data_IF_182681930649
#
_entry.id   IF_182681930649
#
_cell.length_a   1.000
_cell.length_b   1.000
_cell.length_c   1.000
_cell.angle_alpha   90.00
_cell.angle_beta   90.00
_cell.angle_gamma   90.00
#
_symmetry.space_group_name_H-M   'P 1'
#
loop_
_entity.id
_entity.type
_entity.pdbx_description
1 polymer ?
2 non-polymer ?
3 non-polymer ?
4 non-polymer ?
5 non-polymer ?
6 water ?
#
# COMPACT_ATOMS: atom_id res chain seq x y z
N UNK A 1 -11.08 -13.96 25.54
CA UNK A 1 -10.25 -14.96 24.80
C UNK A 1 -9.55 -14.31 23.58
N UNK A 2 -8.36 -14.81 23.26
CA UNK A 2 -7.57 -14.28 22.13
C UNK A 2 -8.09 -14.89 20.82
N UNK A 3 -8.35 -14.07 19.80
CA UNK A 3 -8.81 -14.63 18.51
C UNK A 3 -7.73 -15.42 17.77
N UNK A 4 -8.16 -16.26 16.83
CA UNK A 4 -7.19 -16.97 15.98
C UNK A 4 -6.31 -15.92 15.29
N UNK A 5 -5.02 -16.24 15.21
CA UNK A 5 -4.09 -15.49 14.36
C UNK A 5 -3.01 -16.41 13.77
N UNK A 6 -2.52 -16.06 12.57
CA UNK A 6 -1.48 -16.87 11.97
C UNK A 6 -0.15 -16.92 12.74
N UNK A 7 0.43 -18.09 12.80
CA UNK A 7 1.70 -18.32 13.48
C UNK A 7 2.87 -18.52 12.52
N UNK A 8 2.58 -18.76 11.23
CA UNK A 8 3.62 -18.91 10.21
C UNK A 8 3.03 -18.39 8.91
N UNK A 9 3.89 -18.13 7.93
CA UNK A 9 3.47 -17.50 6.68
C UNK A 9 2.38 -18.32 5.97
N UNK A 10 2.49 -19.65 5.97
CA UNK A 10 1.45 -20.45 5.33
C UNK A 10 0.08 -20.37 5.98
N UNK A 11 0.02 -19.96 7.26
CA UNK A 11 -1.31 -19.81 7.90
C UNK A 11 -2.16 -18.71 7.29
N UNK A 12 -1.55 -17.86 6.44
CA UNK A 12 -2.35 -16.85 5.73
C UNK A 12 -3.29 -17.49 4.72
N UNK A 13 -3.07 -18.77 4.38
CA UNK A 13 -4.07 -19.51 3.58
C UNK A 13 -5.44 -19.54 4.25
N UNK A 14 -5.50 -19.41 5.58
CA UNK A 14 -6.78 -19.50 6.28
C UNK A 14 -7.55 -18.19 6.45
N UNK A 15 -6.99 -17.07 5.99
CA UNK A 15 -7.72 -15.82 5.92
C UNK A 15 -8.68 -15.84 4.75
N UNK A 36 -20.23 -5.91 -18.54
CA UNK A 36 -20.24 -7.36 -18.72
C UNK A 36 -18.86 -7.88 -19.13
N UNK A 37 -18.19 -7.16 -20.04
CA UNK A 37 -16.78 -7.43 -20.38
C UNK A 37 -15.90 -7.23 -19.14
N UNK A 38 -16.03 -6.07 -18.50
CA UNK A 38 -15.25 -5.74 -17.30
C UNK A 38 -15.57 -6.67 -16.12
N UNK A 39 -16.85 -6.93 -15.88
CA UNK A 39 -17.25 -7.86 -14.81
C UNK A 39 -16.69 -9.28 -15.07
N UNK A 40 -16.82 -9.78 -16.28
CA UNK A 40 -16.25 -11.09 -16.64
C UNK A 40 -14.74 -11.12 -16.37
N UNK A 41 -14.07 -10.05 -16.77
CA UNK A 41 -12.62 -9.91 -16.58
C UNK A 41 -12.25 -9.89 -15.09
N UNK A 42 -13.03 -9.19 -14.28
CA UNK A 42 -12.79 -9.13 -12.83
C UNK A 42 -12.94 -10.49 -12.15
N UNK A 43 -13.88 -11.32 -12.64
CA UNK A 43 -14.06 -12.67 -12.13
C UNK A 43 -12.85 -13.56 -12.38
N UNK A 44 -12.24 -13.38 -13.56
CA UNK A 44 -11.00 -14.05 -13.89
C UNK A 44 -9.93 -13.76 -12.82
N UNK A 45 -9.72 -12.48 -12.54
CA UNK A 45 -8.75 -12.12 -11.48
C UNK A 45 -9.13 -12.64 -10.10
N UNK A 46 -10.40 -12.53 -9.74
CA UNK A 46 -10.89 -13.00 -8.44
C UNK A 46 -10.65 -14.50 -8.22
N UNK A 47 -10.90 -15.32 -9.24
CA UNK A 47 -10.56 -16.75 -9.20
C UNK A 47 -9.06 -16.99 -9.05
N UNK A 48 -8.23 -16.22 -9.74
CA UNK A 48 -6.77 -16.41 -9.59
C UNK A 48 -6.37 -16.24 -8.14
N UNK A 49 -6.95 -15.25 -7.47
CA UNK A 49 -6.60 -15.01 -6.08
C UNK A 49 -7.16 -16.12 -5.19
N UNK A 50 -8.40 -16.55 -5.44
CA UNK A 50 -9.09 -17.49 -4.57
C UNK A 50 -8.45 -18.87 -4.60
N UNK A 51 -7.91 -19.24 -5.76
CA UNK A 51 -7.21 -20.52 -5.94
C UNK A 51 -5.76 -20.54 -5.47
N UNK A 52 -5.20 -19.37 -5.20
CA UNK A 52 -3.80 -19.30 -4.79
C UNK A 52 -3.59 -19.89 -3.38
N UNK A 53 -2.50 -20.63 -3.22
CA UNK A 53 -2.03 -21.10 -1.91
C UNK A 53 -0.58 -20.78 -1.68
N UNK A 54 -0.20 -20.53 -0.42
CA UNK A 54 1.19 -20.20 -0.14
C UNK A 54 2.15 -21.26 -0.74
N UNK A 55 3.23 -20.80 -1.39
CA UNK A 55 4.20 -21.66 -2.08
C UNK A 55 4.05 -21.64 -3.60
N UNK A 56 2.85 -21.33 -4.08
CA UNK A 56 2.56 -21.21 -5.50
C UNK A 56 3.29 -19.99 -6.04
N UNK A 57 3.87 -20.09 -7.24
CA UNK A 57 4.22 -18.87 -7.96
C UNK A 57 2.94 -18.05 -8.19
N UNK A 58 2.99 -16.72 -8.13
CA UNK A 58 1.76 -15.95 -8.30
C UNK A 58 1.45 -15.98 -9.81
N UNK A 59 0.24 -16.42 -10.20
CA UNK A 59 -0.09 -16.52 -11.64
C UNK A 59 0.20 -15.27 -12.43
N UNK A 60 0.87 -15.43 -13.57
CA UNK A 60 1.13 -14.28 -14.44
C UNK A 60 -0.09 -14.03 -15.31
N UNK A 61 -0.31 -12.77 -15.61
CA UNK A 61 -1.51 -12.33 -16.30
C UNK A 61 -1.09 -11.71 -17.63
N UNK A 62 -1.86 -12.01 -18.69
CA UNK A 62 -1.74 -11.31 -19.94
C UNK A 62 -2.79 -10.18 -19.92
N UNK A 63 -2.31 -8.96 -19.75
CA UNK A 63 -3.20 -7.82 -19.68
C UNK A 63 -3.66 -7.44 -21.09
N UNK A 64 -4.86 -6.90 -21.16
CA UNK A 64 -5.43 -6.40 -22.43
C UNK A 64 -4.82 -5.06 -22.85
N UNK A 65 -5.02 -4.71 -24.12
CA UNK A 65 -4.52 -3.44 -24.64
C UNK A 65 -5.08 -2.26 -23.88
N UNK A 66 -6.36 -2.31 -23.56
CA UNK A 66 -7.01 -1.23 -22.84
C UNK A 66 -6.41 -1.12 -21.43
N UNK A 67 -6.18 -2.26 -20.79
CA UNK A 67 -5.60 -2.28 -19.43
C UNK A 67 -4.22 -1.63 -19.43
N UNK A 68 -3.44 -1.96 -20.43
CA UNK A 68 -2.09 -1.44 -20.56
C UNK A 68 -2.13 0.06 -20.86
N UNK A 69 -3.11 0.49 -21.65
CA UNK A 69 -3.27 1.92 -21.88
C UNK A 69 -3.56 2.68 -20.59
N UNK A 70 -4.45 2.13 -19.77
CA UNK A 70 -4.81 2.76 -18.50
C UNK A 70 -3.56 2.86 -17.63
N UNK A 71 -2.83 1.74 -17.51
CA UNK A 71 -1.56 1.75 -16.77
C UNK A 71 -0.62 2.83 -17.29
N UNK A 72 -0.50 2.93 -18.60
CA UNK A 72 0.45 3.90 -19.21
C UNK A 72 0.10 5.35 -18.86
N UNK A 73 -1.19 5.66 -18.88
CA UNK A 73 -1.66 6.98 -18.52
C UNK A 73 -1.31 7.29 -17.06
N UNK A 74 -1.65 6.34 -16.20
CA UNK A 74 -1.39 6.49 -14.77
C UNK A 74 0.11 6.68 -14.54
N UNK A 75 0.90 5.79 -15.15
CA UNK A 75 2.35 5.77 -14.97
C UNK A 75 3.00 7.06 -15.47
N UNK A 76 2.70 7.43 -16.69
CA UNK A 76 3.24 8.67 -17.26
C UNK A 76 2.90 9.91 -16.45
N UNK A 77 1.64 10.06 -16.09
CA UNK A 77 1.25 11.27 -15.31
C UNK A 77 1.81 11.30 -13.89
N UNK A 78 1.79 10.16 -13.20
CA UNK A 78 2.41 10.13 -11.88
C UNK A 78 3.92 10.41 -11.90
N UNK A 79 4.63 9.89 -12.90
CA UNK A 79 6.08 10.09 -12.97
C UNK A 79 6.49 11.55 -13.21
N UNK A 80 5.57 12.34 -13.78
CA UNK A 80 5.80 13.79 -13.86
C UNK A 80 5.75 14.46 -12.50
N UNK A 81 4.96 13.90 -11.58
CA UNK A 81 4.77 14.46 -10.25
C UNK A 81 5.76 13.97 -9.20
N UNK A 82 6.14 12.70 -9.26
CA UNK A 82 7.01 12.13 -8.23
C UNK A 82 8.22 12.98 -7.82
N UNK A 83 8.98 13.52 -8.80
CA UNK A 83 10.16 14.25 -8.38
C UNK A 83 9.92 15.41 -7.44
N UNK A 84 8.78 16.07 -7.56
CA UNK A 84 8.46 17.21 -6.70
C UNK A 84 7.57 16.84 -5.50
N UNK A 85 6.96 15.66 -5.53
CA UNK A 85 5.93 15.26 -4.56
C UNK A 85 6.36 14.13 -3.64
N UNK A 86 7.07 13.13 -4.15
CA UNK A 86 7.36 11.94 -3.36
C UNK A 86 8.55 12.10 -2.44
N UNK A 87 8.51 11.36 -1.33
CA UNK A 87 9.63 11.29 -0.45
C UNK A 87 10.87 10.66 -1.09
N UNK A 88 12.01 10.94 -0.46
CA UNK A 88 13.28 10.52 -1.03
C UNK A 88 13.42 9.01 -1.14
N UNK A 89 12.86 8.27 -0.20
CA UNK A 89 12.96 6.82 -0.19
C UNK A 89 12.21 6.22 -1.36
N UNK A 90 11.04 6.81 -1.65
CA UNK A 90 10.24 6.39 -2.81
C UNK A 90 11.04 6.58 -4.08
N UNK A 91 11.58 7.79 -4.22
CA UNK A 91 12.36 8.13 -5.43
C UNK A 91 13.61 7.29 -5.59
N UNK A 92 14.25 6.88 -4.50
CA UNK A 92 15.42 6.01 -4.59
C UNK A 92 15.10 4.65 -5.22
N UNK A 93 13.95 4.08 -4.87
CA UNK A 93 13.65 2.73 -5.24
C UNK A 93 12.94 2.63 -6.59
N UNK A 94 12.28 3.72 -6.98
CA UNK A 94 11.52 3.73 -8.21
C UNK A 94 12.34 3.30 -9.45
N UNK A 95 13.57 3.83 -9.63
CA UNK A 95 14.37 3.36 -10.78
C UNK A 95 14.80 1.90 -10.76
N UNK A 96 14.97 1.33 -9.56
CA UNK A 96 15.30 -0.08 -9.42
C UNK A 96 14.19 -0.96 -9.99
N UNK A 97 12.94 -0.51 -9.86
CA UNK A 97 11.78 -1.24 -10.38
C UNK A 97 11.62 -1.16 -11.90
N UNK A 98 12.01 -0.05 -12.51
CA UNK A 98 12.11 0.02 -13.98
C UNK A 98 13.19 -0.94 -14.49
N UNK A 99 14.29 -1.03 -13.78
CA UNK A 99 15.38 -1.89 -14.21
C UNK A 99 15.06 -3.39 -14.06
N UNK A 100 14.52 -3.78 -12.91
CA UNK A 100 14.40 -5.22 -12.61
C UNK A 100 13.04 -5.82 -12.75
N UNK A 101 11.97 -5.00 -12.75
CA UNK A 101 10.62 -5.53 -12.73
C UNK A 101 9.72 -5.01 -13.85
N UNK A 102 10.30 -4.38 -14.87
CA UNK A 102 9.53 -4.04 -16.07
C UNK A 102 8.55 -2.89 -15.91
N UNK A 103 8.83 -1.97 -15.00
CA UNK A 103 8.03 -0.75 -14.86
C UNK A 103 8.34 0.18 -16.04
N UNK A 104 7.42 0.17 -16.98
CA UNK A 104 7.47 1.03 -18.16
C UNK A 104 6.07 1.38 -18.56
N UNK A 105 5.92 2.45 -19.34
CA UNK A 105 4.62 2.87 -19.81
C UNK A 105 3.86 1.80 -20.57
N UNK A 106 4.57 0.94 -21.31
CA UNK A 106 3.93 -0.06 -22.17
C UNK A 106 3.87 -1.46 -21.59
N UNK A 107 4.14 -1.63 -20.29
CA UNK A 107 4.16 -2.95 -19.70
C UNK A 107 3.70 -2.87 -18.23
N UNK A 108 2.66 -3.60 -17.88
CA UNK A 108 2.22 -3.77 -16.50
C UNK A 108 3.09 -4.81 -15.80
N UNK A 109 3.79 -4.41 -14.72
CA UNK A 109 4.59 -5.36 -13.98
C UNK A 109 3.77 -6.52 -13.41
N UNK A 110 4.40 -7.68 -13.34
CA UNK A 110 3.77 -8.86 -12.73
C UNK A 110 4.07 -8.98 -11.24
N UNK A 111 3.03 -9.40 -10.51
CA UNK A 111 3.18 -9.57 -9.05
C UNK A 111 4.27 -10.57 -8.69
N UNK A 112 4.40 -11.68 -9.42
CA UNK A 112 5.48 -12.62 -9.09
C UNK A 112 6.88 -11.99 -9.15
N UNK A 113 7.11 -11.19 -10.20
CA UNK A 113 8.38 -10.48 -10.37
C UNK A 113 8.67 -9.52 -9.25
N UNK A 114 7.68 -8.69 -8.92
CA UNK A 114 7.78 -7.75 -7.85
C UNK A 114 8.01 -8.45 -6.48
N UNK A 115 7.30 -9.55 -6.28
CA UNK A 115 7.43 -10.31 -5.04
C UNK A 115 8.86 -10.81 -4.88
N UNK A 116 9.44 -11.32 -5.95
CA UNK A 116 10.83 -11.81 -5.90
C UNK A 116 11.85 -10.72 -5.67
N UNK A 117 11.62 -9.54 -6.26
CA UNK A 117 12.43 -8.36 -6.01
C UNK A 117 12.37 -7.95 -4.54
N UNK A 118 11.17 -7.89 -3.99
CA UNK A 118 11.00 -7.49 -2.59
C UNK A 118 11.61 -8.51 -1.64
N UNK A 119 11.47 -9.79 -1.93
CA UNK A 119 12.01 -10.82 -1.05
C UNK A 119 13.50 -10.62 -0.85
N UNK A 120 14.19 -10.27 -1.94
CA UNK A 120 15.65 -10.01 -1.92
C UNK A 120 15.97 -8.77 -1.13
N UNK A 121 15.17 -7.72 -1.30
CA UNK A 121 15.49 -6.41 -0.78
C UNK A 121 15.20 -6.29 0.72
N UNK A 122 14.00 -6.69 1.11
CA UNK A 122 13.53 -6.53 2.51
C UNK A 122 12.83 -7.76 3.10
N UNK A 123 12.75 -8.86 2.37
CA UNK A 123 12.00 -10.02 2.85
C UNK A 123 10.50 -9.93 2.68
N UNK A 124 10.03 -8.83 2.08
CA UNK A 124 8.61 -8.72 1.79
C UNK A 124 8.27 -9.60 0.61
N UNK A 125 7.04 -10.11 0.63
CA UNK A 125 6.51 -10.89 -0.46
C UNK A 125 5.06 -10.53 -0.68
N UNK A 126 4.52 -10.98 -1.79
CA UNK A 126 3.13 -10.64 -2.17
C UNK A 126 2.27 -11.89 -2.21
N UNK A 127 0.99 -11.76 -1.85
CA UNK A 127 -0.07 -12.72 -2.15
C UNK A 127 -1.13 -12.00 -2.93
N UNK A 128 -1.69 -12.64 -3.97
CA UNK A 128 -2.80 -11.99 -4.67
C UNK A 128 -4.05 -12.07 -3.83
N UNK A 129 -4.88 -11.04 -3.90
CA UNK A 129 -6.13 -11.03 -3.17
C UNK A 129 -7.23 -10.51 -4.10
N UNK A 130 -8.43 -11.05 -3.88
CA UNK A 130 -9.56 -10.75 -4.74
C UNK A 130 -10.19 -9.38 -4.49
N UNK A 131 -10.29 -8.98 -3.22
CA UNK A 131 -10.79 -7.66 -2.82
C UNK A 131 -10.30 -7.36 -1.41
N UNK A 132 -11.10 -6.71 -0.58
CA UNK A 132 -10.66 -6.39 0.78
C UNK A 132 -10.57 -7.63 1.67
N UNK A 133 -9.53 -7.71 2.48
CA UNK A 133 -9.57 -8.54 3.66
C UNK A 133 -10.01 -7.68 4.81
N UNK A 134 -10.42 -8.29 5.90
CA UNK A 134 -10.63 -7.54 7.12
C UNK A 134 -9.33 -6.85 7.55
N UNK A 135 -9.43 -5.73 8.28
CA UNK A 135 -8.21 -5.12 8.78
C UNK A 135 -7.35 -6.07 9.62
N UNK A 136 -7.99 -6.85 10.48
CA UNK A 136 -7.28 -7.88 11.20
C UNK A 136 -6.47 -8.80 10.27
N UNK A 137 -7.08 -9.33 9.23
CA UNK A 137 -6.40 -10.30 8.37
C UNK A 137 -5.29 -9.63 7.55
N UNK A 138 -5.58 -8.44 7.02
CA UNK A 138 -4.59 -7.70 6.26
C UNK A 138 -3.35 -7.39 7.09
N UNK A 139 -3.57 -6.83 8.28
CA UNK A 139 -2.45 -6.54 9.15
C UNK A 139 -1.70 -7.79 9.58
N UNK A 140 -2.41 -8.90 9.80
CA UNK A 140 -1.72 -10.15 10.11
C UNK A 140 -0.72 -10.56 9.02
N UNK A 141 -1.05 -10.29 7.76
CA UNK A 141 -0.09 -10.54 6.69
C UNK A 141 1.20 -9.76 6.87
N UNK A 142 1.08 -8.49 7.23
CA UNK A 142 2.26 -7.64 7.42
C UNK A 142 3.19 -8.18 8.49
N UNK A 143 2.63 -8.88 9.47
CA UNK A 143 3.48 -9.50 10.50
C UNK A 143 4.50 -10.48 9.97
N UNK A 144 4.20 -11.10 8.81
CA UNK A 144 5.10 -12.01 8.12
C UNK A 144 5.72 -11.39 6.88
N UNK A 145 5.67 -10.07 6.80
CA UNK A 145 6.13 -9.34 5.64
C UNK A 145 5.43 -9.80 4.36
N UNK A 146 4.15 -10.08 4.50
CA UNK A 146 3.32 -10.40 3.31
C UNK A 146 2.36 -9.26 3.06
N UNK A 147 2.34 -8.76 1.82
CA UNK A 147 1.45 -7.70 1.40
C UNK A 147 0.46 -8.31 0.42
N UNK A 148 -0.81 -8.24 0.79
CA UNK A 148 -1.90 -8.73 -0.11
C UNK A 148 -2.20 -7.69 -1.18
N UNK A 149 -2.10 -8.09 -2.46
CA UNK A 149 -2.21 -7.18 -3.60
C UNK A 149 -3.26 -7.63 -4.60
N UNK A 150 -4.02 -6.66 -5.12
CA UNK A 150 -4.91 -6.93 -6.23
C UNK A 150 -4.11 -7.00 -7.53
N UNK A 151 -4.69 -7.67 -8.50
CA UNK A 151 -4.07 -7.93 -9.77
C UNK A 151 -4.77 -7.30 -10.97
N UNK A 152 -6.03 -6.90 -10.80
CA UNK A 152 -6.82 -6.25 -11.88
C UNK A 152 -6.46 -4.76 -12.02
N UNK A 153 -6.92 -4.15 -13.10
CA UNK A 153 -6.66 -2.75 -13.40
C UNK A 153 -7.99 -1.99 -13.24
N UNK A 154 -7.87 -0.80 -12.65
CA UNK A 154 -9.00 0.13 -12.55
C UNK A 154 -9.67 0.35 -13.92
N UNK A 155 -10.96 0.63 -13.83
CA UNK A 155 -11.75 0.96 -15.02
C UNK A 155 -11.16 2.16 -15.75
N UNK A 156 -11.15 2.06 -17.08
CA UNK A 156 -10.49 3.04 -17.94
C UNK A 156 -11.10 4.45 -17.93
N UNK A 157 -12.34 4.57 -17.47
CA UNK A 157 -13.08 5.83 -17.46
C UNK A 157 -12.54 6.85 -16.47
N UNK A 158 -11.94 6.38 -15.36
CA UNK A 158 -11.25 7.27 -14.40
C UNK A 158 -9.88 6.73 -13.99
N UNK A 159 -8.86 7.04 -14.79
CA UNK A 159 -7.52 6.68 -14.35
C UNK A 159 -7.04 7.50 -13.14
N UNK A 160 -7.61 8.68 -12.89
CA UNK A 160 -7.01 9.65 -11.96
C UNK A 160 -7.26 9.37 -10.48
N UNK A 161 -8.38 8.73 -10.16
CA UNK A 161 -8.74 8.34 -8.80
C UNK A 161 -9.68 7.15 -8.95
N UNK A 162 -9.46 6.13 -8.12
CA UNK A 162 -10.41 5.03 -7.95
C UNK A 162 -10.62 4.79 -6.46
N UNK A 163 -11.88 4.53 -6.04
CA UNK A 163 -12.16 4.29 -4.63
C UNK A 163 -11.81 2.88 -4.16
N UNK A 164 -11.50 1.94 -5.08
CA UNK A 164 -11.06 0.60 -4.67
C UNK A 164 -9.62 0.33 -5.14
N UNK A 165 -8.92 -0.52 -4.41
CA UNK A 165 -7.54 -0.78 -4.78
C UNK A 165 -7.52 -1.57 -6.08
N UNK A 166 -6.55 -1.24 -6.92
CA UNK A 166 -6.21 -2.03 -8.09
C UNK A 166 -4.70 -2.25 -8.18
N UNK A 167 -4.26 -2.94 -9.21
CA UNK A 167 -2.87 -3.31 -9.30
C UNK A 167 -1.95 -2.10 -9.52
N UNK A 168 -2.47 -1.07 -10.19
CA UNK A 168 -1.72 0.16 -10.37
C UNK A 168 -1.38 0.77 -9.00
N UNK A 169 -2.36 0.81 -8.12
CA UNK A 169 -2.18 1.26 -6.75
C UNK A 169 -1.14 0.41 -5.99
N UNK A 170 -1.22 -0.90 -6.12
CA UNK A 170 -0.27 -1.76 -5.41
C UNK A 170 1.14 -1.47 -5.91
N UNK A 171 1.29 -1.47 -7.22
CA UNK A 171 2.62 -1.39 -7.85
C UNK A 171 3.29 -0.06 -7.77
N UNK A 172 2.52 1.01 -7.99
CA UNK A 172 3.07 2.37 -7.89
C UNK A 172 2.94 3.00 -6.53
N UNK A 173 1.93 2.62 -5.76
CA UNK A 173 1.72 3.19 -4.44
C UNK A 173 2.54 2.50 -3.37
N UNK A 174 2.46 1.18 -3.30
CA UNK A 174 3.08 0.44 -2.20
C UNK A 174 4.48 -0.12 -2.41
N UNK A 175 4.69 -0.73 -3.57
CA UNK A 175 5.89 -1.50 -3.78
C UNK A 175 7.18 -0.73 -3.58
N UNK A 176 7.31 0.48 -4.13
CA UNK A 176 8.62 1.17 -3.97
C UNK A 176 9.04 1.43 -2.51
N UNK A 177 8.06 1.58 -1.61
CA UNK A 177 8.39 1.77 -0.20
C UNK A 177 8.54 0.47 0.54
N UNK A 178 7.84 -0.59 0.14
CA UNK A 178 8.13 -1.93 0.69
C UNK A 178 9.58 -2.40 0.48
N UNK A 179 10.22 -1.87 -0.55
CA UNK A 179 11.61 -2.12 -0.90
C UNK A 179 12.60 -1.37 -0.02
N UNK A 180 12.11 -0.49 0.84
CA UNK A 180 13.00 0.31 1.73
C UNK A 180 13.02 -0.33 3.14
N UNK A 181 14.22 -0.75 3.63
CA UNK A 181 14.25 -1.48 4.90
C UNK A 181 13.56 -0.79 6.05
N UNK A 182 13.77 0.52 6.24
CA UNK A 182 13.12 1.21 7.38
C UNK A 182 11.59 1.18 7.32
N UNK A 183 11.06 1.32 6.10
CA UNK A 183 9.61 1.30 5.87
C UNK A 183 9.03 -0.10 6.03
N UNK A 184 9.79 -1.08 5.55
CA UNK A 184 9.38 -2.48 5.71
C UNK A 184 9.28 -2.88 7.20
N UNK A 185 10.27 -2.42 7.97
CA UNK A 185 10.26 -2.62 9.44
C UNK A 185 9.04 -1.95 10.07
N UNK A 186 8.81 -0.68 9.71
CA UNK A 186 7.65 0.05 10.23
C UNK A 186 6.34 -0.69 9.98
N UNK A 187 6.16 -1.11 8.73
CA UNK A 187 4.97 -1.86 8.35
C UNK A 187 4.82 -3.17 9.09
N UNK A 188 5.90 -3.94 9.14
CA UNK A 188 5.87 -5.24 9.86
C UNK A 188 5.45 -5.03 11.30
N UNK A 189 6.00 -3.99 11.93
CA UNK A 189 5.64 -3.76 13.33
C UNK A 189 4.18 -3.44 13.61
N UNK A 190 3.50 -2.80 12.65
CA UNK A 190 2.05 -2.60 12.77
C UNK A 190 1.38 -3.98 12.77
N UNK A 191 1.78 -4.84 11.83
CA UNK A 191 1.28 -6.19 11.75
C UNK A 191 1.53 -6.97 13.02
N UNK A 192 2.77 -6.99 13.48
CA UNK A 192 3.12 -7.75 14.70
C UNK A 192 2.32 -7.30 15.90
N UNK A 193 2.12 -5.98 16.07
CA UNK A 193 1.28 -5.47 17.15
C UNK A 193 -0.16 -5.93 17.07
N UNK A 194 -0.66 -6.19 15.86
CA UNK A 194 -2.07 -6.56 15.66
C UNK A 194 -2.40 -7.99 16.01
N UNK A 195 -1.40 -8.86 16.02
CA UNK A 195 -1.64 -10.32 16.09
C UNK A 195 -2.27 -10.73 17.41
N UNK A 196 -3.52 -11.19 17.31
CA UNK A 196 -4.27 -11.59 18.50
C UNK A 196 -4.77 -10.44 19.35
N UNK A 197 -4.62 -9.20 18.89
CA UNK A 197 -5.05 -8.06 19.66
C UNK A 197 -6.57 -7.93 19.71
N UNK A 198 -7.05 -7.12 20.64
CA UNK A 198 -8.46 -6.81 20.73
C UNK A 198 -8.97 -6.11 19.48
N UNK A 199 -10.28 -6.16 19.30
CA UNK A 199 -10.96 -5.46 18.21
C UNK A 199 -10.62 -3.98 18.21
N UNK A 200 -10.60 -3.39 19.40
CA UNK A 200 -10.31 -1.96 19.55
C UNK A 200 -8.87 -1.67 19.16
N UNK A 201 -7.93 -2.53 19.58
CA UNK A 201 -6.52 -2.34 19.24
C UNK A 201 -6.27 -2.47 17.75
N UNK A 202 -6.89 -3.47 17.12
CA UNK A 202 -6.79 -3.65 15.65
C UNK A 202 -7.32 -2.42 14.92
N UNK A 203 -8.47 -1.91 15.34
CA UNK A 203 -9.05 -0.68 14.77
C UNK A 203 -8.09 0.49 14.87
N UNK A 204 -7.51 0.70 16.05
CA UNK A 204 -6.55 1.80 16.24
C UNK A 204 -5.31 1.62 15.36
N UNK A 205 -4.83 0.39 15.26
CA UNK A 205 -3.63 0.11 14.44
C UNK A 205 -3.94 0.29 12.95
N UNK A 206 -5.10 -0.18 12.53
CA UNK A 206 -5.57 -0.03 11.13
C UNK A 206 -5.69 1.44 10.78
N UNK A 207 -6.20 2.24 11.71
CA UNK A 207 -6.30 3.68 11.47
C UNK A 207 -4.93 4.36 11.38
N UNK A 208 -3.99 3.97 12.24
CA UNK A 208 -2.64 4.45 12.17
C UNK A 208 -2.01 4.08 10.81
N UNK A 209 -2.20 2.82 10.39
CA UNK A 209 -1.73 2.39 9.08
C UNK A 209 -2.33 3.29 7.99
N UNK A 210 -3.64 3.50 8.05
CA UNK A 210 -4.34 4.31 7.04
C UNK A 210 -3.73 5.70 6.89
N UNK A 211 -3.35 6.32 8.01
CA UNK A 211 -2.83 7.69 7.99
C UNK A 211 -1.30 7.82 7.92
N UNK A 212 -0.62 6.69 7.71
CA UNK A 212 0.80 6.67 7.45
C UNK A 212 1.00 5.94 6.12
N UNK A 213 0.95 4.62 6.16
CA UNK A 213 1.22 3.83 4.97
C UNK A 213 0.28 4.18 3.79
N UNK A 214 -0.99 4.45 4.05
CA UNK A 214 -1.93 4.75 2.97
C UNK A 214 -1.97 6.23 2.56
N UNK A 215 -1.99 7.15 3.52
CA UNK A 215 -2.21 8.58 3.22
C UNK A 215 -1.23 9.52 3.92
N UNK A 216 -0.07 9.02 4.32
CA UNK A 216 0.92 9.80 5.01
C UNK A 216 1.69 10.85 4.21
N UNK A 217 2.00 11.96 4.90
CA UNK A 217 2.95 12.96 4.47
C UNK A 217 4.12 12.91 5.43
N UNK A 218 5.30 13.33 4.99
CA UNK A 218 6.44 13.47 5.85
C UNK A 218 7.18 14.77 5.54
N UNK A 219 8.02 15.20 6.49
CA UNK A 219 8.87 16.38 6.33
C UNK A 219 10.27 15.95 6.05
N UNK A 220 10.84 16.42 4.94
CA UNK A 220 12.21 16.09 4.56
C UNK A 220 12.92 17.35 4.13
N UNK A 221 14.08 17.60 4.74
CA UNK A 221 14.85 18.84 4.58
C UNK A 221 13.88 20.05 4.58
N UNK A 222 12.94 20.07 5.53
CA UNK A 222 11.90 21.11 5.67
C UNK A 222 10.68 21.20 4.74
N UNK A 223 10.62 20.33 3.73
CA UNK A 223 9.51 20.35 2.79
C UNK A 223 8.56 19.21 3.09
N UNK A 224 7.30 19.44 2.76
CA UNK A 224 6.27 18.39 2.84
C UNK A 224 6.41 17.46 1.64
N UNK A 225 6.53 16.16 1.90
CA UNK A 225 6.61 15.16 0.83
C UNK A 225 5.56 14.08 1.12
N UNK A 226 5.30 13.22 0.13
CA UNK A 226 4.28 12.18 0.20
C UNK A 226 4.90 10.81 0.37
N UNK A 227 4.41 10.03 1.34
CA UNK A 227 4.74 8.60 1.40
C UNK A 227 3.53 7.67 1.36
N UNK A 228 2.32 8.21 1.48
CA UNK A 228 1.13 7.39 1.44
C UNK A 228 0.88 6.77 0.09
N UNK A 229 0.71 5.46 0.07
CA UNK A 229 0.45 4.73 -1.19
C UNK A 229 -0.81 5.17 -1.95
N UNK A 230 -1.86 5.51 -1.19
CA UNK A 230 -3.08 5.96 -1.78
C UNK A 230 -2.97 7.31 -2.48
N UNK A 231 -1.99 8.09 -2.05
CA UNK A 231 -1.68 9.35 -2.70
C UNK A 231 -0.79 9.10 -3.89
N UNK A 232 0.20 8.22 -3.70
CA UNK A 232 1.20 7.99 -4.75
C UNK A 232 0.65 7.31 -6.00
N UNK A 233 -0.54 6.70 -5.93
CA UNK A 233 -1.17 6.09 -7.13
C UNK A 233 -2.31 6.91 -7.70
N UNK A 234 -2.66 8.04 -7.07
CA UNK A 234 -3.79 8.86 -7.57
C UNK A 234 -3.27 10.19 -8.09
N UNK A 235 -3.34 10.36 -9.40
CA UNK A 235 -2.89 11.58 -10.03
C UNK A 235 -3.53 12.79 -9.35
N UNK A 236 -4.83 12.71 -9.14
CA UNK A 236 -5.57 13.85 -8.61
C UNK A 236 -5.33 14.06 -7.12
N UNK A 237 -5.40 13.00 -6.30
CA UNK A 237 -5.14 13.23 -4.88
C UNK A 237 -3.68 13.57 -4.52
N UNK A 238 -2.73 13.08 -5.32
CA UNK A 238 -1.33 13.39 -5.09
C UNK A 238 -1.13 14.91 -5.19
N UNK A 239 -1.68 15.48 -6.26
CA UNK A 239 -1.62 16.95 -6.44
C UNK A 239 -2.36 17.69 -5.34
N UNK A 240 -3.57 17.21 -4.99
CA UNK A 240 -4.35 17.84 -3.92
C UNK A 240 -3.59 17.89 -2.59
N UNK A 241 -2.93 16.79 -2.24
CA UNK A 241 -2.27 16.68 -0.95
C UNK A 241 -1.18 17.71 -0.69
N UNK A 242 -0.47 18.15 -1.72
CA UNK A 242 0.60 19.11 -1.54
C UNK A 242 0.20 20.51 -2.07
N UNK A 243 -1.09 20.69 -2.37
CA UNK A 243 -1.56 21.92 -3.03
C UNK A 243 -1.63 23.14 -2.13
N UNK A 244 -1.62 22.93 -0.82
CA UNK A 244 -1.79 24.03 0.13
C UNK A 244 -3.23 24.13 0.61
N UNK A 245 -4.18 23.58 -0.16
CA UNK A 245 -5.62 23.56 0.19
C UNK A 245 -6.03 22.47 1.18
N UNK A 246 -5.11 21.60 1.60
CA UNK A 246 -5.46 20.48 2.47
C UNK A 246 -5.14 20.73 3.95
N UNK A 247 -6.01 20.24 4.83
CA UNK A 247 -5.76 20.26 6.25
C UNK A 247 -4.73 19.21 6.61
N UNK A 248 -3.85 19.56 7.53
CA UNK A 248 -2.61 18.84 7.84
C UNK A 248 -2.27 18.94 9.36
N UNK A 249 -2.21 17.79 10.04
CA UNK A 249 -1.89 17.69 11.47
C UNK A 249 -0.65 16.82 11.72
N UNK A 250 0.01 16.99 12.88
CA UNK A 250 1.15 16.11 13.15
C UNK A 250 0.69 14.67 13.36
N UNK A 251 1.48 13.71 12.91
CA UNK A 251 1.22 12.32 13.23
C UNK A 251 1.46 12.12 14.74
N UNK A 252 0.41 11.68 15.44
CA UNK A 252 0.49 11.38 16.86
C UNK A 252 -0.52 10.24 17.09
N UNK A 253 -0.04 8.99 17.25
CA UNK A 253 -0.94 7.84 17.29
C UNK A 253 -2.20 7.98 18.16
N UNK A 254 -2.07 8.47 19.39
CA UNK A 254 -3.23 8.61 20.28
C UNK A 254 -4.33 9.53 19.73
N UNK A 255 -3.96 10.55 18.95
CA UNK A 255 -4.97 11.37 18.24
C UNK A 255 -5.34 10.80 16.88
N UNK A 256 -4.33 10.49 16.07
CA UNK A 256 -4.53 9.97 14.70
C UNK A 256 -5.46 8.72 14.63
N UNK A 257 -5.33 7.82 15.61
CA UNK A 257 -6.15 6.60 15.64
C UNK A 257 -7.67 6.85 15.76
N UNK A 258 -8.05 8.06 16.20
CA UNK A 258 -9.46 8.45 16.34
C UNK A 258 -10.06 9.05 15.07
N UNK A 259 -9.23 9.32 14.06
CA UNK A 259 -9.69 10.00 12.87
C UNK A 259 -10.43 9.02 11.96
N UNK A 260 -11.54 9.43 11.39
CA UNK A 260 -12.30 8.57 10.49
C UNK A 260 -11.53 8.31 9.16
N UNK A 261 -11.59 7.07 8.70
CA UNK A 261 -11.02 6.64 7.41
C UNK A 261 -12.10 6.67 6.34
N UNK A 262 -12.02 7.64 5.42
CA UNK A 262 -13.00 7.73 4.32
C UNK A 262 -12.48 7.19 2.99
N UNK A 263 -13.44 6.77 2.16
CA UNK A 263 -13.19 6.06 0.90
C UNK A 263 -13.79 6.71 -0.35
N UNK A 264 -14.94 7.37 -0.25
CA UNK A 264 -15.60 7.96 -1.43
C UNK A 264 -14.81 9.10 -2.10
N UNK A 265 -14.01 9.80 -1.29
CA UNK A 265 -13.52 11.13 -1.60
C UNK A 265 -12.03 11.25 -1.29
N UNK A 266 -11.45 12.41 -1.56
CA UNK A 266 -10.17 12.77 -0.99
C UNK A 266 -10.32 12.84 0.53
N UNK A 267 -9.22 12.63 1.23
CA UNK A 267 -9.19 12.74 2.69
C UNK A 267 -9.45 14.17 3.13
N UNK A 268 -10.16 14.32 4.25
CA UNK A 268 -10.42 15.64 4.85
C UNK A 268 -9.18 16.16 5.61
N UNK A 269 -8.31 15.26 6.05
CA UNK A 269 -7.09 15.62 6.74
C UNK A 269 -5.97 14.61 6.43
N UNK A 270 -4.73 15.10 6.34
CA UNK A 270 -3.52 14.26 6.24
C UNK A 270 -2.67 14.48 7.46
N UNK A 271 -1.95 13.43 7.86
CA UNK A 271 -1.04 13.49 8.97
C UNK A 271 0.40 13.49 8.53
N UNK A 272 1.19 14.33 9.18
CA UNK A 272 2.56 14.54 8.84
C UNK A 272 3.48 13.90 9.85
N UNK A 273 4.25 12.92 9.38
CA UNK A 273 5.30 12.26 10.14
C UNK A 273 6.61 12.98 9.90
N UNK A 274 7.54 12.88 10.85
CA UNK A 274 8.85 13.52 10.70
C UNK A 274 9.80 12.69 9.86
N UNK A 275 9.74 11.37 10.02
CA UNK A 275 10.58 10.42 9.31
C UNK A 275 9.96 9.06 9.54
N UNK A 276 10.42 8.07 8.78
CA UNK A 276 9.94 6.71 8.99
C UNK A 276 10.45 6.20 10.35
N UNK A 277 11.70 6.53 10.67
CA UNK A 277 12.26 6.17 11.99
C UNK A 277 11.47 6.75 13.16
N UNK A 278 11.10 8.04 13.06
CA UNK A 278 10.29 8.68 14.09
C UNK A 278 8.87 8.11 14.21
N UNK A 279 8.23 7.84 13.06
CA UNK A 279 6.90 7.27 13.09
C UNK A 279 6.91 5.89 13.77
N UNK A 280 7.98 5.14 13.49
CA UNK A 280 8.18 3.82 14.06
C UNK A 280 8.31 3.96 15.58
N UNK A 281 9.06 4.96 16.01
CA UNK A 281 9.27 5.20 17.46
C UNK A 281 7.97 5.60 18.12
N UNK A 282 7.21 6.48 17.49
CA UNK A 282 5.90 6.85 18.01
C UNK A 282 4.93 5.67 18.09
N UNK A 283 4.97 4.76 17.10
CA UNK A 283 4.11 3.56 17.18
C UNK A 283 4.56 2.62 18.27
N UNK A 284 5.85 2.51 18.50
CA UNK A 284 6.36 1.66 19.59
C UNK A 284 5.87 2.16 20.95
N UNK A 285 5.92 3.48 21.17
CA UNK A 285 5.41 4.05 22.44
C UNK A 285 3.92 3.76 22.54
N UNK A 286 3.18 4.01 21.46
CA UNK A 286 1.74 3.82 21.42
C UNK A 286 1.27 2.38 21.65
N UNK A 287 1.93 1.41 21.04
CA UNK A 287 1.46 0.02 21.14
C UNK A 287 1.68 -0.56 22.55
N UNK A 288 2.66 -0.04 23.29
CA UNK A 288 2.78 -0.37 24.74
C UNK A 288 1.48 -0.06 25.50
N UNK A 289 0.86 1.07 25.20
CA UNK A 289 -0.32 1.54 25.93
C UNK A 289 -1.60 0.77 25.59
N UNK A 290 -1.63 0.11 24.43
CA UNK A 290 -2.81 -0.68 24.03
C UNK A 290 -2.62 -2.21 24.20
N UNK A 291 -1.51 -2.62 24.79
CA UNK A 291 -1.35 -4.00 25.27
C UNK A 291 -2.21 -4.18 26.51
X LIG B 1 -3.19 0.34 -0.44
X LIG C 1 -4.89 -1.68 0.66
X LIG C 1 -4.23 -2.55 -0.42
X LIG C 1 -4.09 -1.54 1.94
X LIG C 1 -6.18 -2.33 1.11
X LIG C 1 -5.19 -0.31 0.08
X LIG C 1 -3.23 -1.84 -1.14
X LIG C 1 -2.89 -0.80 1.74
X LIG C 1 -7.08 -2.50 0.04
X LIG D 1 3.03 -7.61 -18.27
X LIG D 1 2.52 -6.84 -19.02
X LIG D 1 1.89 -5.91 -19.98
X LIG E 1 4.84 -0.66 17.59
X LIG E 1 5.75 -1.44 17.61
X LIG E 1 6.82 -2.45 17.68
X LIG F 1 -5.98 5.46 -6.34
X LIG F 1 -8.32 2.75 -3.15
X LIG F 1 -8.88 2.47 -1.77
X LIG F 1 -8.06 1.96 0.50
X LIG F 1 -11.62 3.56 4.18
X LIG F 1 -6.66 3.84 -4.60
X LIG F 1 -6.25 5.26 -4.90
X LIG F 1 -7.86 5.33 -3.09
X LIG F 1 -4.91 4.87 -6.85
X LIG F 1 -7.29 3.88 -3.23
X LIG F 1 -7.39 5.97 -4.33
X LIG F 1 -5.33 -1.73 7.82
X LIG F 1 -6.12 -1.97 6.65
X LIG F 1 -6.56 -3.34 6.59
X LIG F 1 -5.18 -1.81 5.29
X LIG F 1 -7.37 -0.98 6.68
X LIG F 1 -7.32 0.18 7.43
X LIG F 1 -8.44 1.02 7.46
X LIG F 1 -9.61 0.65 6.79
X LIG F 1 -8.54 -1.36 6.01
X LIG F 1 -9.66 -0.54 6.05
X LIG F 1 -10.85 -1.01 5.26
X LIG F 1 -11.30 -2.32 5.39
X LIG F 1 -12.37 -2.78 4.62
X LIG F 1 -12.96 -4.43 4.80
X LIG F 1 -13.01 -1.96 3.70
X LIG F 1 -12.59 -0.68 3.52
X LIG F 1 -11.53 -0.14 4.27
X LIG F 1 -11.12 1.28 4.02
X LIG F 1 -12.15 2.34 4.39
X LIG F 1 -13.23 2.25 3.64
X LIG F 1 -12.46 2.19 5.65
X LIG F 1 -10.87 1.31 2.63
X LIG F 1 -9.58 1.41 2.21
X LIG F 1 -9.38 1.84 0.94
X LIG F 1 -8.55 1.14 3.03
X LIG F 1 -7.30 1.33 2.59
X LIG F 1 -6.31 1.06 3.43
X LIG F 1 -7.06 1.74 1.35
X LIG F 1 -7.83 2.45 -0.76
X LIG F 1 -6.62 3.27 -0.82
X LIG F 1 -6.21 3.55 -2.23
X LIG F 1 -6.74 6.11 -7.04
#
# INVERSE_FOLDING_TARGET
TVPWFPKKISDLDHCANRVLMYGSELDADHPGFKDNVYRKRRKYFADLAMNYKHGDPIPKVEFTEEEIKTWGTVFQELNKLYPTHACREYLKNLPLLSKYCGYREDNIPQLEDVSNFLKERTGFSIRPVAGYLSPRDFLSGLAFRVFHCTQYVRHSSDPFYTPEPDTCHELLGHVPLLAEPSFAQFSQEIGLASLGASEEAVQKLATCYFFTVEFGLCKQDGQLRVFGAGLLSSISELKHALSGHAKVKPFDPKITCKQECLITTFQDVYFVSESFEDAKEKMREFTKTIKRPFGVKYNHHHHHHHH
FE FE
TRS C C1 C2 C3 N O1 O2 O3
CCN N C1 C2
CCN N C1 C2
7H5 C4 C5 C6 C7 F C3 C2 C1 O C N O4 S O3 C25 C23 C22 C21 C20 C24 C19 C14 C15 C16 CL C17 C18 C13 C11 C12 F2 F1 O2 C9 C8 N2 C10 N4 N3 N1 C26 C27 O1
#
